data_IF_789403914376
#
_entry.id   IF_789403914376
#
_cell.length_a   1.000
_cell.length_b   1.000
_cell.length_c   1.000
_cell.angle_alpha   90.00
_cell.angle_beta   90.00
_cell.angle_gamma   90.00
#
_symmetry.space_group_name_H-M   'P 1'
#
loop_
_entity.id
_entity.type
_entity.pdbx_description
1 polymer ?
#
# COMPACT_ATOMS: atom_id res chain seq x y z
N UNK A 1 20.69 -19.87 8.60
CA UNK A 1 19.95 -19.14 7.88
C UNK A 1 18.47 -19.69 7.53
N UNK A 2 18.07 -21.79 8.01
CA UNK A 2 16.99 -21.96 7.95
C UNK A 2 15.68 -21.25 8.79
N UNK A 3 16.66 -21.52 10.01
CA UNK A 3 15.78 -21.00 11.50
C UNK A 3 15.61 -19.34 11.34
N UNK A 4 16.16 -18.54 10.44
CA UNK A 4 15.69 -17.65 10.32
C UNK A 4 14.94 -17.33 9.25
N UNK A 5 14.65 -17.96 8.06
CA UNK A 5 13.40 -18.13 7.05
C UNK A 5 11.98 -18.88 8.06
N UNK A 6 12.44 -19.75 8.80
CA UNK A 6 11.16 -19.75 9.22
C UNK A 6 10.59 -19.19 10.42
N UNK A 7 11.35 -18.54 11.11
CA UNK A 7 11.15 -17.41 12.04
C UNK A 7 10.26 -16.34 11.10
N UNK A 8 10.80 -15.55 10.32
CA UNK A 8 10.26 -14.68 9.34
C UNK A 8 8.97 -15.23 8.64
N UNK A 9 8.68 -15.70 7.81
CA UNK A 9 7.60 -16.62 7.39
C UNK A 9 6.57 -16.66 8.19
N UNK A 10 6.71 -17.57 9.36
CA UNK A 10 5.96 -17.65 10.58
C UNK A 10 5.34 -16.24 11.30
N UNK A 11 6.42 -15.19 11.23
CA UNK A 11 5.83 -13.96 11.58
C UNK A 11 4.57 -13.57 10.64
N UNK A 12 4.95 -13.81 8.92
CA UNK A 12 4.28 -12.70 8.28
C UNK A 12 2.62 -13.79 7.86
N UNK A 13 2.94 -15.10 8.33
CA UNK A 13 1.86 -15.95 8.27
C UNK A 13 0.57 -15.50 9.52
N UNK A 14 0.94 -14.98 10.12
CA UNK A 14 0.02 -14.39 11.41
C UNK A 14 -0.46 -13.18 10.76
N UNK A 15 -0.05 -12.28 10.27
CA UNK A 15 -0.35 -11.29 9.28
C UNK A 15 -2.07 -11.62 8.57
N UNK A 16 -3.03 -10.51 8.62
CA UNK A 16 -4.15 -10.49 7.43
C UNK A 16 -3.57 -10.37 6.36
N UNK A 17 -4.25 -10.98 5.05
CA UNK A 17 -3.85 -10.69 4.05
C UNK A 17 -4.29 -9.88 2.75
N UNK A 18 -3.56 -9.54 2.02
CA UNK A 18 -3.48 -8.29 1.38
C UNK A 18 -3.18 -9.21 -0.42
N UNK A 19 -4.05 -8.46 -1.25
CA UNK A 19 -4.31 -8.55 -2.75
C UNK A 19 -4.35 -7.40 -3.47
N UNK A 20 -3.32 -7.66 -4.49
CA UNK A 20 -3.23 -6.70 -5.33
C UNK A 20 -3.08 -6.95 -6.54
N UNK A 21 -4.01 -6.28 -7.85
CA UNK A 21 -4.98 -6.67 -8.84
C UNK A 21 -4.76 -5.72 -10.01
N UNK A 22 -4.59 -6.27 -10.82
CA UNK A 22 -5.12 -5.04 -11.89
C UNK A 22 -6.44 -5.41 -12.60
N UNK A 23 -7.01 -3.88 -12.64
CA UNK A 23 -7.90 -3.99 -13.28
C UNK A 23 -8.06 -3.61 -14.60
N UNK A 24 -9.19 -2.62 -15.04
CA UNK A 24 -9.27 -2.01 -16.59
C UNK A 24 -8.66 -0.48 -16.49
N UNK A 25 -8.92 -0.03 -15.33
CA UNK A 25 -7.98 1.58 -15.28
C UNK A 25 -7.08 1.60 -14.53
N UNK A 26 -6.27 0.61 -13.74
CA UNK A 26 -5.05 0.46 -13.00
C UNK A 26 -5.11 -0.43 -12.33
N UNK A 27 -4.41 -0.55 -10.78
CA UNK A 27 -3.81 -1.15 -10.24
C UNK A 27 -4.75 -1.46 -8.61
N UNK A 28 -4.98 -2.24 -8.13
CA UNK A 28 -5.84 -2.41 -7.13
C UNK A 28 -5.23 -3.04 -6.04
N UNK A 29 -5.56 -2.16 -4.90
CA UNK A 29 -4.58 -2.73 -3.46
C UNK A 29 -6.23 -3.36 -2.26
N UNK A 30 -6.02 -4.27 -2.12
CA UNK A 30 -7.48 -4.55 -0.92
C UNK A 30 -6.72 -5.34 -0.05
N UNK A 31 -6.63 -4.90 1.50
CA UNK A 31 -6.57 -5.59 2.63
C UNK A 31 -7.75 -5.95 3.58
N UNK A 32 -7.47 -7.00 4.44
CA UNK A 32 -8.17 -7.18 5.44
C UNK A 32 -7.61 -6.26 6.43
N UNK A 33 -8.09 -5.01 6.91
CA UNK A 33 -7.52 -4.17 7.99
C UNK A 33 -8.25 -3.53 8.45
N UNK A 34 -9.05 -4.01 9.92
CA UNK A 34 -9.89 -3.32 10.65
C UNK A 34 -9.23 -1.98 11.61
N UNK A 35 -8.01 -1.75 11.31
CA UNK A 35 -7.63 -0.01 11.77
C UNK A 35 -7.77 0.89 10.84
N UNK A 36 -8.01 1.70 11.76
CA UNK A 36 -8.01 3.34 11.27
C UNK A 36 -7.19 3.90 10.62
N UNK A 37 -5.74 3.60 11.72
CA UNK A 37 -4.58 4.59 12.02
C UNK A 37 -2.95 3.54 10.77
N UNK A 38 -3.54 2.20 11.48
CA UNK A 38 -2.65 1.62 10.73
C UNK A 38 -2.52 0.99 9.24
N UNK A 39 -1.90 1.66 8.66
CA UNK A 39 -2.34 1.39 7.01
C UNK A 39 -1.30 0.40 6.73
N UNK A 40 -1.69 -0.70 5.90
CA UNK A 40 -1.20 -1.57 4.74
C UNK A 40 -0.69 -1.69 3.65
N UNK A 41 -1.77 -0.44 3.18
CA UNK A 41 -1.53 0.15 1.63
C UNK A 41 -1.16 1.86 1.44
N UNK A 42 -0.29 2.07 1.05
CA UNK A 42 0.31 3.54 1.22
C UNK A 42 0.72 4.15 -0.40
N UNK A 43 0.57 5.47 -0.81
CA UNK A 43 1.15 5.94 -1.38
C UNK A 43 2.71 5.98 -1.17
N UNK A 44 3.42 6.16 -2.46
CA UNK A 44 5.13 6.16 -2.28
C UNK A 44 5.48 7.34 -3.35
N UNK A 45 5.04 7.63 -4.48
CA UNK A 45 5.19 8.04 -5.44
C UNK A 45 3.92 8.48 -6.72
N UNK A 46 4.19 9.46 -7.52
CA UNK A 46 2.73 9.85 -8.70
C UNK A 46 2.52 8.81 -9.30
N UNK A 47 3.28 7.89 -9.51
CA UNK A 47 2.57 6.28 -9.79
C UNK A 47 2.93 5.33 -9.42
N UNK A 48 3.17 5.45 -7.77
CA UNK A 48 4.13 4.02 -6.95
C UNK A 48 3.33 4.11 -6.18
N UNK A 49 2.20 2.43 -5.61
CA UNK A 49 2.30 2.41 -4.21
C UNK A 49 2.77 1.26 -3.80
N UNK A 50 2.52 1.53 -2.16
CA UNK A 50 3.83 0.05 -1.54
C UNK A 50 2.31 -0.67 -0.76
N UNK A 51 2.08 -2.11 -0.79
CA UNK A 51 1.45 -2.84 0.26
C UNK A 51 2.54 -3.38 0.72
N UNK A 52 1.56 -4.11 2.24
CA UNK A 52 2.63 -4.63 2.90
C UNK A 52 1.95 -5.77 4.16
N UNK A 53 2.58 -7.05 4.38
CA UNK A 53 2.19 -7.71 5.61
C UNK A 53 2.99 -8.02 6.72
N UNK A 54 2.59 -8.12 7.50
CA UNK A 54 3.85 -8.70 8.57
C UNK A 54 4.06 -7.57 9.64
N UNK A 55 5.47 -7.16 10.43
CA UNK A 55 5.08 -6.48 11.55
C UNK A 55 5.35 -5.34 11.15
N UNK A 56 3.99 -4.24 11.78
CA UNK A 56 4.02 -2.57 11.21
C UNK A 56 4.98 -2.49 10.95
N UNK A 57 6.04 -2.28 12.37
CA UNK A 57 7.03 -0.87 12.35
C UNK A 57 8.29 -1.19 11.52
N UNK A 58 8.25 -2.74 11.21
CA UNK A 58 9.33 -3.11 9.94
C UNK A 58 8.86 -2.51 8.81
N UNK A 59 7.78 -2.89 8.45
CA UNK A 59 7.16 -2.35 7.29
C UNK A 59 6.98 -0.79 6.76
N UNK A 60 6.96 -0.03 8.11
CA UNK A 60 6.64 1.16 8.31
C UNK A 60 7.90 1.83 7.86
N UNK A 61 8.75 1.43 8.89
CA UNK A 61 10.53 1.86 8.06
C UNK A 61 10.67 1.98 6.83
N UNK A 62 10.60 0.74 6.25
CA UNK A 62 10.58 0.55 4.61
C UNK A 62 9.54 1.95 3.90
N UNK A 63 8.82 1.60 3.93
CA UNK A 63 7.43 2.45 3.71
C UNK A 63 8.07 4.42 3.90
N UNK A 64 8.31 4.18 4.91
CA UNK A 64 9.39 6.12 4.72
C UNK A 64 10.90 5.82 4.40
N UNK A 65 10.95 4.88 4.66
CA UNK A 65 12.36 5.03 3.95
C UNK A 65 12.61 4.93 1.98
N UNK A 66 11.50 4.21 1.63
CA UNK A 66 11.14 4.46 0.03
C UNK A 66 10.36 5.39 -0.15
N UNK A 67 9.62 6.64 0.39
CA UNK A 67 9.33 7.95 0.02
C UNK A 67 9.91 9.26 0.00
N UNK A 68 11.46 8.56 0.71
CA UNK A 68 12.66 9.51 1.17
C UNK A 68 13.51 8.95 -0.35
N UNK A 69 13.75 7.87 -0.37
CA UNK A 69 14.55 7.20 -1.69
C UNK A 69 13.96 8.16 -3.49
N UNK A 70 12.43 7.83 -3.49
CA UNK A 70 11.80 8.22 -4.15
C UNK A 70 11.78 10.12 -4.42
N UNK A 71 11.17 10.54 -3.16
CA UNK A 71 11.93 12.14 -3.26
C UNK A 71 13.15 12.92 -3.59
N UNK A 72 14.46 11.86 -2.99
CA UNK A 72 15.22 12.11 -3.48
C UNK A 72 15.78 12.32 -5.00
N UNK A 73 15.31 10.87 -5.31
CA UNK A 73 16.23 10.90 -6.92
C UNK A 73 15.22 12.14 -7.48
N UNK A 74 13.55 11.36 -7.61
CA UNK A 74 12.91 12.49 -8.15
C UNK A 74 13.24 14.07 -8.31
N UNK A 75 13.85 14.46 -7.24
CA UNK A 75 14.63 15.86 -6.93
C UNK A 75 15.45 15.89 -7.94
N UNK A 76 16.62 15.31 -7.43
CA UNK A 76 17.88 15.11 -7.94
C UNK A 76 17.91 14.94 -9.63
N UNK A 77 17.27 14.05 -10.06
CA UNK A 77 17.09 13.79 -11.83
C UNK A 77 15.75 14.27 -12.02
N UNK A 78 14.89 13.37 -12.42
CA UNK A 78 13.45 13.92 -12.96
C UNK A 78 12.34 12.88 -12.29
N UNK A 79 11.31 13.62 -12.26
CA UNK A 79 10.70 12.83 -11.43
C UNK A 79 10.14 11.30 -12.36
N UNK A 80 10.13 11.20 -13.65
CA UNK A 80 10.02 10.39 -14.28
C UNK A 80 11.14 9.27 -13.93
N UNK A 81 12.39 9.70 -13.39
CA UNK A 81 13.29 8.65 -12.99
C UNK A 81 12.92 7.47 -11.88
N UNK A 82 11.88 7.69 -10.82
CA UNK A 82 11.44 7.51 -9.99
C UNK A 82 10.30 6.14 -10.55
N UNK A 83 11.02 4.88 -10.50
CA UNK A 83 10.49 3.80 -11.01
C UNK A 83 10.13 2.92 -9.75
N UNK A 84 9.12 1.90 -9.94
CA UNK A 84 8.80 0.40 -8.57
C UNK A 84 9.81 -0.15 -9.14
N UNK A 85 10.50 -0.74 -10.02
CA UNK A 85 12.06 -1.75 -10.22
C UNK A 85 13.09 -0.96 -9.37
N UNK A 86 13.30 0.53 -9.52
CA UNK A 86 14.40 1.20 -8.94
C UNK A 86 14.16 1.08 -7.44
N UNK A 87 13.38 1.36 -6.81
CA UNK A 87 12.45 0.92 -5.46
C UNK A 87 13.02 -0.13 -5.07
N UNK A 88 11.99 -1.16 -5.83
CA UNK A 88 11.92 -2.48 -5.70
C UNK A 88 13.59 -3.13 -5.13
N UNK A 89 14.79 -2.84 -6.23
CA UNK A 89 16.37 -3.02 -6.02
C UNK A 89 16.67 -2.37 -4.82
N UNK A 90 16.69 -1.27 -4.37
CA UNK A 90 16.59 -0.49 -3.18
C UNK A 90 16.16 -1.50 -1.70
N UNK A 91 14.69 -1.86 -1.67
CA UNK A 91 14.22 -2.59 -0.50
C UNK A 91 15.17 -4.12 -0.50
N UNK A 92 15.08 -4.23 -1.87
CA UNK A 92 15.84 -5.59 -2.00
C UNK A 92 17.21 -5.80 -1.46
N UNK A 93 17.92 -4.67 -1.57
CA UNK A 93 19.18 -4.62 -0.77
C UNK A 93 19.14 -4.36 0.97
N UNK A 94 18.20 -3.46 1.07
CA UNK A 94 18.08 -3.65 2.51
C UNK A 94 17.48 -4.76 3.34
N UNK A 95 16.47 -5.66 2.28
CA UNK A 95 16.32 -6.44 3.00
C UNK A 95 17.09 -8.09 3.26
N UNK A 96 17.96 -8.10 2.49
CA UNK A 96 19.21 -8.83 2.32
C UNK A 96 20.02 -8.63 3.14
N UNK A 97 20.46 -7.17 3.07
CA UNK A 97 21.17 -6.95 4.41
C UNK A 97 20.84 -7.23 6.07
N UNK A 98 19.67 -6.80 6.21
CA UNK A 98 18.92 -7.28 7.11
C UNK A 98 18.81 -8.57 7.41
N UNK A 99 18.32 -9.90 6.88
CA UNK A 99 18.41 -11.07 6.94
C UNK A 99 19.54 -11.49 6.54
N UNK A 100 20.87 -10.98 6.62
CA UNK A 100 22.12 -11.82 6.78
C UNK A 100 22.94 -11.15 7.60
N UNK A 101 22.91 -9.86 8.36
CA UNK A 101 23.77 -9.18 8.98
C UNK A 101 23.01 -8.81 10.44
N UNK A 102 21.98 -8.44 10.16
CA UNK A 102 21.15 -8.60 11.51
C UNK A 102 21.11 -9.28 12.54
N UNK A 103 20.63 -9.24 13.78
CA UNK A 103 20.63 -10.35 14.46
C UNK A 103 19.33 -10.77 14.86
N UNK A 104 17.87 -10.30 14.24
CA UNK A 104 16.59 -11.03 13.23
C UNK A 104 16.52 -10.51 11.98
N UNK A 105 15.87 -11.09 11.19
CA UNK A 105 15.50 -10.78 9.94
C UNK A 105 14.03 -9.96 10.17
N UNK A 106 13.47 -9.35 9.55
CA UNK A 106 12.13 -8.52 8.78
C UNK A 106 11.27 -9.83 9.16
N UNK A 107 10.04 -9.32 9.59
CA UNK A 107 9.47 -10.40 9.44
C UNK A 107 8.01 -9.56 8.37
N UNK A 108 8.35 -9.30 7.32
CA UNK A 108 7.68 -8.37 6.40
C UNK A 108 7.93 -9.36 4.76
N UNK A 109 6.85 -9.19 4.15
CA UNK A 109 6.52 -9.40 2.66
C UNK A 109 6.18 -8.03 2.57
N UNK A 110 6.76 -7.51 0.86
CA UNK A 110 6.16 -6.31 0.82
C UNK A 110 5.76 -6.24 -0.85
N UNK A 111 4.75 -4.95 -1.19
CA UNK A 111 4.46 -5.25 -3.08
C UNK A 111 5.04 -3.66 -3.39
N UNK A 112 6.06 -3.76 -4.21
CA UNK A 112 5.99 -2.35 -5.07
C UNK A 112 5.17 -2.53 -6.07
N UNK A 113 3.95 -1.62 -6.33
CA UNK A 113 3.36 -1.29 -8.36
C UNK A 113 3.78 0.02 -8.43
N UNK A 114 3.49 0.09 -9.89
CA UNK A 114 3.91 1.09 -10.78
C UNK A 114 2.56 1.14 -11.92
N UNK A 115 1.62 2.31 -11.80
CA UNK A 115 0.95 2.22 -13.01
C UNK A 115 1.25 2.38 -13.91
N UNK A 116 1.50 1.76 -15.12
CA UNK A 116 1.86 2.37 -16.33
C UNK A 116 0.92 2.98 -17.25
N UNK A 117 0.78 3.43 -18.60
CA UNK A 117 -0.15 4.11 -19.33
C UNK A 117 -1.03 3.39 -19.72
N UNK A 118 -0.82 1.79 -19.86
CA UNK A 118 -1.33 0.60 -20.42
C UNK A 118 -0.96 -0.33 -19.65
N UNK A 119 -2.17 -1.36 -19.61
CA UNK A 119 -2.07 -2.54 -18.92
C UNK A 119 -0.71 -3.18 -19.06
N UNK A 120 -0.24 -3.48 -19.88
CA UNK A 120 0.82 -4.34 -20.73
C UNK A 120 2.19 -3.55 -20.17
N UNK A 121 1.86 -2.05 -19.24
CA UNK A 121 2.89 -1.30 -18.84
C UNK A 121 3.06 -1.53 -17.28
N UNK A 122 2.13 -2.13 -17.13
CA UNK A 122 1.91 -1.71 -15.51
C UNK A 122 2.96 -2.62 -14.85
N UNK A 123 3.44 -2.36 -13.69
CA UNK A 123 4.77 -3.19 -12.66
C UNK A 123 4.44 -3.71 -11.30
N UNK A 124 4.28 -4.87 -10.85
CA UNK A 124 4.56 -5.30 -9.54
C UNK A 124 5.62 -6.07 -9.48
N UNK A 125 6.05 -5.94 -8.25
CA UNK A 125 7.12 -6.42 -7.99
C UNK A 125 6.98 -6.88 -6.30
N UNK A 126 7.25 -8.38 -6.14
CA UNK A 126 7.06 -8.66 -4.62
C UNK A 126 7.90 -8.71 -4.55
N UNK A 127 8.53 -8.91 -2.96
CA UNK A 127 9.75 -8.56 -2.09
C UNK A 127 9.54 -9.62 -0.76
N UNK A 128 10.22 -10.36 -0.83
CA UNK A 128 10.11 -11.44 0.35
C UNK A 128 11.17 -10.77 1.74
N UNK A 129 11.32 -11.24 2.91
CA UNK A 129 12.17 -11.07 4.10
C UNK A 129 14.04 -11.01 3.53
N UNK A 130 13.95 -12.01 3.01
CA UNK A 130 15.35 -12.17 2.61
C UNK A 130 15.82 -11.54 1.04
N UNK A 131 15.35 -10.36 0.48
CA UNK A 131 15.31 -9.69 -0.23
C UNK A 131 15.49 -10.18 -1.28
N UNK A 132 14.52 -11.51 -1.39
CA UNK A 132 14.33 -12.04 -3.20
C UNK A 132 13.09 -10.72 -3.64
N UNK A 133 12.84 -11.01 -5.15
CA UNK A 133 12.29 -10.07 -5.88
C UNK A 133 12.09 -10.98 -6.72
N UNK A 134 10.28 -10.76 -7.18
CA UNK A 134 9.57 -11.87 -8.36
C UNK A 134 8.43 -10.33 -8.74
N UNK A 135 8.54 -10.48 -10.13
CA UNK A 135 8.40 -10.04 -10.91
C UNK A 135 7.08 -10.73 -10.69
N UNK A 136 5.87 -10.03 -11.00
CA UNK A 136 4.41 -10.56 -10.92
C UNK A 136 3.37 -9.74 -12.36
N UNK A 137 2.45 -10.76 -12.50
CA UNK A 137 1.09 -10.44 -13.97
C UNK A 137 0.33 -10.18 -13.49
N UNK A 138 -0.24 -9.71 -13.82
CA UNK A 138 -1.71 -9.22 -12.90
C UNK A 138 -1.92 -9.52 -11.83
N UNK A 139 -1.81 -10.07 -10.99
CA UNK A 139 -2.25 -10.12 -9.36
C UNK A 139 -1.00 -10.86 -8.17
N UNK A 140 -1.42 -10.41 -7.46
CA UNK A 140 -0.73 -11.42 -6.31
C UNK A 140 -1.10 -10.95 -4.93
N UNK A 141 -1.18 -12.19 -3.98
CA UNK A 141 -1.61 -12.09 -2.84
C UNK A 141 -0.28 -12.26 -1.80
N UNK A 142 -0.31 -11.79 -0.80
CA UNK A 142 0.67 -11.75 0.55
C UNK A 142 -0.22 -12.25 2.12
N UNK A 143 0.42 -12.62 2.90
CA UNK A 143 -0.02 -12.67 4.49
C UNK A 143 -0.27 -14.57 4.72
N UNK A 144 -1.00 -14.40 5.43
CA UNK A 144 -1.55 -15.69 6.23
C UNK A 144 -2.06 -16.93 5.41
N UNK A 145 -2.93 -16.20 3.97
CA UNK A 145 -3.63 -16.96 2.87
C UNK A 145 -3.84 -16.85 1.55
N UNK A 146 -2.14 -16.13 1.90
CA UNK A 146 -1.65 -15.92 0.33
C UNK A 146 -1.86 -17.05 -0.80
N UNK A 147 -1.32 -18.27 -0.65
CA UNK A 147 -1.30 -19.56 -1.49
C UNK A 147 -3.08 -19.83 -1.81
N UNK A 148 -4.00 -19.36 -1.01
CA UNK A 148 -5.40 -20.34 -1.24
C UNK A 148 -5.79 -18.88 -2.32
N UNK A 149 -5.30 -17.81 -1.75
CA UNK A 149 -6.12 -16.53 -2.51
C UNK A 149 -5.15 -16.23 -3.72
N UNK A 150 -4.13 -16.91 -3.95
CA UNK A 150 -3.36 -16.88 -5.04
C UNK A 150 -3.88 -17.82 -6.19
N UNK A 151 -4.64 -19.45 -5.59
CA UNK A 151 -4.94 -20.04 -6.20
C UNK A 151 -6.57 -19.41 -7.05
N UNK A 152 -7.35 -19.06 -5.87
CA UNK A 152 -8.67 -18.40 -6.65
C UNK A 152 -8.21 -17.48 -7.20
N UNK A 153 -7.40 -16.81 -7.71
CA UNK A 153 -7.00 -15.45 -8.37
C UNK A 153 -6.58 -16.26 -9.64
N UNK A 154 -5.55 -17.09 -9.93
CA UNK A 154 -5.54 -18.08 -11.18
C UNK A 154 -6.72 -18.55 -11.87
N UNK A 155 -7.89 -19.01 -11.12
CA UNK A 155 -9.10 -19.21 -11.44
C UNK A 155 -9.95 -19.00 -12.03
N UNK A 156 -10.45 -17.63 -11.44
CA UNK A 156 -10.90 -16.31 -11.68
C UNK A 156 -10.89 -15.09 -12.38
N UNK A 157 -9.56 -14.62 -11.84
CA UNK A 157 -9.10 -13.39 -12.58
C UNK A 157 -9.06 -13.16 -13.86
N UNK A 158 -9.49 -12.46 -14.60
CA UNK A 158 -9.00 -11.91 -16.48
C UNK A 158 -8.39 -10.54 -16.47
N UNK A 159 -7.76 -10.25 -17.38
CA UNK A 159 -7.61 -9.11 -17.84
C UNK A 159 -8.89 -8.59 -18.05
N UNK A 160 -9.05 -6.47 -17.97
CA UNK A 160 -9.78 -6.18 -17.68
C UNK A 160 -10.82 -6.09 -17.08
N UNK A 161 -11.32 -6.40 -16.01
CA UNK A 161 -11.99 -6.11 -15.08
C UNK A 161 -12.75 -5.41 -14.89
N UNK A 162 -13.50 -4.85 -14.39
CA UNK A 162 -14.30 -3.56 -13.99
C UNK A 162 -13.49 -2.98 -12.30
N UNK A 163 -13.46 -2.07 -11.80
CA UNK A 163 -13.08 -1.77 -10.62
C UNK A 163 -13.40 -3.08 -9.39
N UNK A 164 -15.16 -2.78 -9.62
CA UNK A 164 -16.33 -3.37 -9.10
C UNK A 164 -16.31 -4.87 -9.08
N UNK A 165 -15.72 -5.57 -9.94
CA UNK A 165 -15.89 -7.08 -10.33
C UNK A 165 -14.16 -7.40 -9.70
N UNK A 166 -13.13 -6.56 -10.00
CA UNK A 166 -12.09 -6.82 -8.97
C UNK A 166 -12.14 -6.52 -7.57
N UNK A 167 -12.85 -5.93 -6.80
CA UNK A 167 -12.81 -5.74 -5.55
C UNK A 167 -13.82 -6.63 -4.87
N UNK A 168 -14.84 -7.09 -5.44
CA UNK A 168 -15.71 -8.36 -5.50
C UNK A 168 -15.07 -10.05 -5.58
N UNK A 169 -14.32 -9.96 -6.53
CA UNK A 169 -13.38 -10.81 -6.63
C UNK A 169 -12.22 -10.74 -5.05
N UNK A 170 -11.35 -10.05 -4.53
CA UNK A 170 -10.60 -9.59 -3.90
C UNK A 170 -10.91 -10.16 -2.54
N UNK A 171 -11.73 -9.28 -2.11
CA UNK A 171 -12.84 -9.76 -0.65
C UNK A 171 -13.80 -11.29 -0.74
N UNK A 172 -14.09 -11.32 -1.83
CA UNK A 172 -14.95 -12.84 -1.67
C UNK A 172 -13.66 -14.07 -0.76
N UNK A 173 -12.22 -14.04 -1.89
CA UNK A 173 -11.10 -14.87 -1.30
C UNK A 173 -10.33 -14.20 -0.70
N UNK A 174 -10.59 -12.94 0.36
CA UNK A 174 -10.01 -12.57 1.69
C UNK A 174 -10.72 -13.29 2.33
N UNK A 175 -12.21 -13.62 2.33
CA UNK A 175 -13.32 -13.75 3.03
C UNK A 175 -13.50 -15.48 3.48
N UNK A 176 -12.80 -16.04 2.26
CA UNK A 176 -12.36 -17.46 2.21
C UNK A 176 -11.82 -18.50 3.00
N UNK A 177 -12.55 -19.38 3.88
CA UNK A 177 -11.79 -19.89 5.24
C UNK A 177 -10.99 -20.95 4.57
N UNK A 178 -9.41 -20.70 4.70
CA UNK A 178 -8.40 -21.99 4.63
C UNK A 178 -8.33 -23.39 4.86
N UNK A 179 -9.59 -23.48 5.79
CA UNK A 179 -9.78 -24.66 6.15
C UNK A 179 -11.03 -25.68 5.14
N UNK A 180 -11.42 -24.62 4.21
CA UNK A 180 -13.21 -25.00 3.39
C UNK A 180 -13.96 -24.91 4.65
N UNK A 181 -14.12 -23.85 5.44
CA UNK A 181 -15.37 -23.66 6.33
C UNK A 181 -15.70 -22.44 5.87
N UNK A 182 -16.91 -21.88 5.91
CA UNK A 182 -18.38 -20.81 5.88
C UNK A 182 -17.28 -19.60 5.28
N UNK A 183 -17.68 -19.03 3.82
CA UNK A 183 -16.91 -17.89 4.12
C UNK A 183 -17.61 -16.62 4.64
N UNK A 184 -16.61 -16.11 5.46
CA UNK A 184 -16.94 -14.71 6.26
C UNK A 184 -16.98 -13.72 5.30
N UNK A 185 -18.35 -13.22 5.82
CA UNK A 185 -18.44 -11.25 5.24
C UNK A 185 -17.71 -10.58 5.84
N UNK A 186 -16.82 -9.62 4.80
CA UNK A 186 -16.08 -8.72 5.22
C UNK A 186 -16.52 -7.24 5.01
N UNK A 187 -16.97 -6.99 6.14
CA UNK A 187 -17.71 -5.16 6.13
C UNK A 187 -16.97 -4.67 5.45
N UNK A 188 -17.21 -3.48 4.98
CA UNK A 188 -16.37 -1.85 4.56
C UNK A 188 -15.43 -1.71 5.53
N UNK A 189 -16.04 -1.88 6.55
CA UNK A 189 -15.13 -0.89 8.01
C UNK A 189 -14.12 -1.85 8.31
N UNK A 190 -14.15 -2.95 7.78
CA UNK A 190 -12.79 -4.13 7.81
C UNK A 190 -11.47 -4.33 6.66
N UNK A 191 -12.06 -3.33 5.95
CA UNK A 191 -11.43 -3.61 4.71
C UNK A 191 -10.19 -1.91 4.40
N UNK A 192 -9.29 -2.51 4.28
CA UNK A 192 -8.33 -1.07 3.14
C UNK A 192 -8.00 -1.32 2.25
N UNK A 193 -8.90 0.01 1.06
CA UNK A 193 -8.88 -0.36 -0.11
C UNK A 193 -7.90 1.01 -1.27
N UNK A 194 -7.60 0.62 -1.94
CA UNK A 194 -7.10 1.74 -2.41
C UNK A 194 -6.20 1.57 -3.87
N UNK A 195 -6.11 2.69 -4.83
CA UNK A 195 -6.18 2.01 -6.25
C UNK A 195 -4.97 2.76 -6.67
N UNK A 196 -4.19 2.77 -7.60
CA UNK A 196 -3.86 3.51 -8.77
C UNK A 196 -3.85 3.69 -9.45
N UNK A 197 -5.11 4.67 -10.07
CA UNK A 197 -5.64 5.39 -11.50
C UNK A 197 -5.12 5.69 -12.87
N UNK A 198 -4.56 4.65 -13.63
CA UNK A 198 -3.72 5.36 -14.95
C UNK A 198 -4.30 7.01 -15.95
N UNK A 199 -6.01 6.96 -15.38
CA UNK A 199 -6.23 7.86 -15.87
C UNK A 199 -6.33 9.12 -14.99
N UNK A 200 -6.20 9.34 -13.99
CA UNK A 200 -5.76 10.59 -13.17
C UNK A 200 -4.30 10.93 -13.68
N UNK A 201 -4.31 12.23 -13.66
CA UNK A 201 -3.05 13.50 -14.09
C UNK A 201 -2.26 12.87 -12.70
N UNK A 202 -1.21 13.15 -12.68
CA UNK A 202 0.16 12.98 -11.99
C UNK A 202 -0.01 12.04 -10.78
N UNK A 203 -0.60 12.24 -9.76
CA UNK A 203 -0.93 11.85 -8.43
C UNK A 203 -2.48 10.69 -8.76
N UNK A 204 -1.15 8.99 -9.33
CA UNK A 204 -2.27 8.14 -9.26
C UNK A 204 -3.17 7.46 -7.84
N UNK A 205 -2.61 7.59 -7.12
CA UNK A 205 -3.16 6.74 -6.10
C UNK A 205 -4.45 7.25 -5.72
N UNK A 206 -4.95 6.52 -4.85
CA UNK A 206 -6.41 7.06 -4.30
C UNK A 206 -6.75 6.19 -3.65
N UNK A 207 -7.42 6.20 -1.91
CA UNK A 207 -8.43 5.56 -1.01
C UNK A 207 -9.11 5.40 -1.63
N UNK A 208 -10.16 4.35 -1.20
CA UNK A 208 -11.63 4.17 -2.08
C UNK A 208 -12.04 3.92 -0.32
N UNK A 209 -13.05 4.49 0.02
CA UNK A 209 -13.77 4.56 1.68
C UNK A 209 -15.54 5.19 1.55
N UNK A 210 -15.86 4.44 2.68
CA UNK A 210 -17.02 5.00 2.91
C UNK A 210 -18.36 4.96 1.87
N UNK A 211 -18.75 5.54 1.18
CA UNK A 211 -19.92 5.09 0.45
C UNK A 211 -20.04 4.65 -0.51
N UNK A 212 -18.68 5.26 -1.07
CA UNK A 212 -17.88 4.53 -3.04
C UNK A 212 -17.70 3.01 -2.49
N UNK A 213 -16.62 2.48 -1.21
CA UNK A 213 -16.75 1.61 -1.26
C UNK A 213 -17.86 0.48 -1.27
N UNK A 214 -18.69 0.97 -0.23
CA UNK A 214 -19.89 0.53 -0.35
C UNK A 214 -20.81 0.04 -1.69
N UNK A 215 -21.05 1.22 -2.10
CA UNK A 215 -21.68 1.13 -3.74
C UNK A 215 -21.00 -0.12 -4.63
N UNK A 216 -19.69 -0.12 -4.54
CA UNK A 216 -18.62 -0.84 -5.78
C UNK A 216 -18.73 -2.29 -5.19
N UNK A 217 -18.91 -2.37 -4.15
CA UNK A 217 -18.98 -3.71 -3.35
C UNK A 217 -20.54 -4.74 -3.00
N UNK A 218 -21.51 -3.51 -3.69
CA UNK A 218 -22.91 -4.01 -3.71
C UNK A 218 -23.83 -3.37 -4.99
N UNK A 219 -22.57 -3.27 -6.10
CA UNK A 219 -23.56 -3.20 -7.53
C UNK A 219 -23.05 -4.13 -8.23
N UNK A 220 -23.94 -4.87 -8.78
CA UNK A 220 -24.31 -5.99 -10.00
C UNK A 220 -23.39 -4.94 -11.60
N UNK A 221 -23.90 -3.93 -11.26
CA UNK A 221 -23.77 -2.89 -12.54
C UNK A 221 -22.20 -2.63 -12.64
N UNK A 222 -21.16 -3.42 -13.64
CA UNK A 222 -20.26 -2.91 -14.06
C UNK A 222 -19.45 -1.73 -14.56
N UNK A 223 -20.45 -0.97 -15.38
CA UNK A 223 -20.28 0.20 -15.68
C UNK A 223 -20.27 1.68 -14.91
N UNK A 224 -20.57 1.13 -13.09
CA UNK A 224 -20.49 2.31 -12.00
C UNK A 224 -19.28 2.97 -12.32
N UNK A 225 -18.73 4.23 -12.92
CA UNK A 225 -17.25 4.81 -12.75
C UNK A 225 -17.25 5.13 -11.82
N UNK A 226 -15.86 5.22 -10.89
CA UNK A 226 -15.64 5.84 -10.49
C UNK A 226 -15.75 7.30 -10.61
N UNK A 227 -16.29 8.59 -10.11
CA UNK A 227 -16.28 9.77 -10.38
C UNK A 227 -14.95 10.65 -10.36
N UNK A 228 -14.84 11.18 -11.46
CA UNK A 228 -13.35 11.90 -11.16
C UNK A 228 -13.44 12.62 -9.86
N UNK A 229 -12.15 12.65 -9.34
CA UNK A 229 -12.09 13.21 -7.71
C UNK A 229 -12.00 14.77 -7.57
N UNK A 230 -13.01 14.92 -6.83
CA UNK A 230 -13.06 16.36 -7.12
C UNK A 230 -11.52 16.51 -5.77
N UNK A 231 -10.96 17.39 -6.55
CA UNK A 231 -10.03 17.83 -6.10
C UNK A 231 -9.88 18.90 -4.55
N UNK A 232 -10.82 18.91 -4.39
CA UNK A 232 -11.05 20.04 -3.34
C UNK A 232 -11.14 20.00 -1.77
N UNK A 233 -10.95 18.63 -1.71
CA UNK A 233 -11.28 18.05 -0.14
C UNK A 233 -10.04 17.65 0.79
N UNK A 234 -9.12 17.63 0.33
CA UNK A 234 -7.97 17.41 1.37
C UNK A 234 -7.73 18.14 2.53
N UNK A 235 -8.95 18.82 3.29
CA UNK A 235 -8.67 19.87 4.28
C UNK A 235 -7.71 19.01 5.04
N UNK A 236 -6.29 19.02 5.54
CA UNK A 236 -5.28 19.35 5.98
C UNK A 236 -5.46 20.78 6.78
N UNK A 237 -6.32 21.15 7.68
CA UNK A 237 -6.28 21.62 8.76
C UNK A 237 -5.21 21.54 9.30
N UNK A 238 -4.18 22.48 9.20
CA UNK A 238 -2.79 22.70 10.09
C UNK A 238 -3.04 23.85 10.78
N UNK A 239 -3.85 23.13 11.98
CA UNK A 239 -4.03 24.21 13.03
C UNK A 239 -3.22 25.36 13.52
N UNK A 240 -2.84 26.49 12.67
CA UNK A 240 -1.65 27.63 12.71
C UNK A 240 -1.61 27.76 14.38
N UNK A 241 -1.02 27.50 14.70
CA UNK A 241 0.04 27.40 16.44
C UNK A 241 1.02 28.95 16.56
N UNK A 242 -0.10 29.73 15.83
CA UNK A 242 1.00 31.01 16.06
C UNK A 242 0.15 32.25 16.80
N UNK A 243 -0.09 32.26 18.11
CA UNK A 243 -0.15 33.48 19.16
C UNK A 243 0.59 32.94 20.37
N UNK A 244 1.86 33.76 19.96
CA UNK A 244 2.86 33.64 21.40
C UNK A 244 2.34 35.44 21.67
N UNK A 245 1.60 35.48 23.23
CA UNK A 245 1.63 36.72 23.33
C UNK A 245 2.65 37.55 24.30
N UNK A 246 3.12 38.56 23.20
CA UNK A 246 4.04 38.89 24.00
C UNK A 246 3.91 39.07 25.11
N UNK A 247 5.24 38.57 25.75
CA UNK A 247 5.85 39.29 27.55
C UNK A 247 6.30 41.03 27.43
N UNK A 248 5.63 41.88 27.91
CA UNK A 248 6.29 42.87 27.87
C UNK A 248 7.44 43.14 29.32
N UNK A 249 8.65 43.36 28.98
CA UNK A 249 9.58 43.56 29.87
C UNK A 249 9.25 44.96 31.11
N UNK A 250 9.31 44.57 31.87
CA UNK A 250 9.59 46.73 32.71
C UNK A 250 10.66 47.10 32.07
N UNK A 251 10.88 48.44 31.57
CA UNK A 251 12.16 49.29 31.84
C UNK A 251 12.54 49.31 33.48
N UNK A 252 13.58 49.60 33.80
CA UNK A 252 14.90 49.19 34.40
C UNK A 252 15.30 50.38 34.44
N UNK A 253 15.13 52.01 35.30
CA UNK A 253 15.67 53.00 35.13
C UNK A 253 17.09 52.70 36.05
N UNK A 254 17.88 52.87 35.38
CA UNK A 254 19.15 53.23 36.21
C UNK A 254 19.36 54.80 36.60
N UNK A 255 20.03 54.63 38.81
CA UNK A 255 20.63 56.02 38.77
C UNK A 255 21.63 56.37 38.02
N UNK A 256 22.14 57.92 37.87
CA UNK A 256 22.75 58.47 37.65
C UNK A 256 24.50 58.60 39.48
N UNK A 257 25.04 58.30 38.71
CA UNK A 257 26.43 59.33 39.18
C UNK A 257 27.68 58.61 38.45
#
# INVERSE_FOLDING_TARGET
MKDRADYARKGIARGRSVVVLGYDKGIAFVAENPSRALHKVSEIYDRIAFAAVGKYNEFENLRVAGVRYADLRGYSYDRSDVTARGLANAYAQTLGTVFTQESKPYEVEIVVAEVGSTPATDQVYRLTYDGSVADEHGFVAMGGGAEQIETGLKEKWREGLHLSEALTLAVGLLGADPAGGPTRELTPTQLEVAVLDRHRPRRTFRRITGQLLERLLSSDDPTHDVPPADDGADEHSVRDVSTNPQTQRPAQDGPAE
#
